data_IF_357462416733
#
_entry.id   IF_357462416733
#
_cell.length_a   1.000
_cell.length_b   1.000
_cell.length_c   1.000
_cell.angle_alpha   90.00
_cell.angle_beta   90.00
_cell.angle_gamma   90.00
#
_symmetry.space_group_name_H-M   'P 1'
#
loop_
_entity.id
_entity.type
_entity.pdbx_description
1 polymer ?
#
# COMPACT_ATOMS: atom_id res chain seq x y z
N UNK A 1 9.58 4.25 3.54
CA UNK A 1 8.14 3.68 2.66
C UNK A 1 8.62 2.54 1.71
N UNK A 2 7.89 1.35 1.69
CA UNK A 2 8.51 0.30 0.87
C UNK A 2 6.87 -0.46 0.45
N UNK A 3 6.61 -1.34 -0.28
CA UNK A 3 5.81 -1.77 -0.54
C UNK A 3 6.15 -3.19 -0.37
N UNK A 4 5.30 -3.97 0.53
CA UNK A 4 5.70 -5.65 0.81
C UNK A 4 4.68 -6.69 0.07
N UNK A 5 4.77 -7.57 -0.51
CA UNK A 5 4.07 -8.68 -0.50
C UNK A 5 3.65 -9.24 0.70
N UNK A 6 2.66 -9.10 0.64
CA UNK A 6 1.85 -10.23 2.13
C UNK A 6 1.62 -11.81 1.15
N UNK A 7 2.52 -12.54 2.06
CA UNK A 7 2.20 -14.06 1.92
C UNK A 7 1.27 -14.18 2.66
N UNK A 8 0.19 -14.54 1.90
CA UNK A 8 -1.48 -15.00 2.10
C UNK A 8 -1.08 -16.32 2.48
N UNK A 9 -0.95 -17.05 3.46
CA UNK A 9 -0.67 -18.50 3.20
C UNK A 9 -1.90 -19.37 2.81
N UNK A 10 -1.18 -19.55 1.30
CA UNK A 10 -1.66 -20.61 0.97
C UNK A 10 -0.91 -22.06 1.05
N UNK A 11 -1.52 -22.33 1.93
CA UNK A 11 -1.04 -23.35 2.78
C UNK A 11 -1.81 -24.05 2.32
N UNK A 12 -2.74 -24.97 1.45
CA UNK A 12 -3.36 -26.29 1.47
C UNK A 12 -2.18 -26.87 2.04
N UNK A 13 -2.30 -27.79 2.67
CA UNK A 13 -1.22 -29.10 3.59
C UNK A 13 -0.82 -29.55 1.87
N UNK A 14 0.34 -29.73 2.01
CA UNK A 14 1.13 -30.33 0.65
C UNK A 14 1.73 -31.58 1.51
N UNK A 15 0.45 -32.39 1.33
CA UNK A 15 0.28 -33.74 1.66
C UNK A 15 1.66 -34.09 0.82
N UNK A 16 2.69 -34.71 1.36
CA UNK A 16 3.70 -35.36 0.44
C UNK A 16 2.76 -36.34 0.29
N UNK A 17 2.52 -36.73 -1.28
CA UNK A 17 2.11 -38.18 -1.66
C UNK A 17 3.20 -38.87 -2.18
N UNK A 18 3.21 -40.27 -1.91
CA UNK A 18 3.55 -41.18 -2.63
C UNK A 18 2.94 -41.87 -3.59
N UNK A 19 3.97 -42.21 -5.00
CA UNK A 19 2.86 -43.13 -5.97
C UNK A 19 2.09 -43.75 -5.80
N UNK A 20 1.62 -44.03 -7.00
CA UNK A 20 0.43 -44.74 -7.91
C UNK A 20 -0.78 -45.24 -7.46
N UNK A 21 -1.98 -45.31 -8.11
CA UNK A 21 -2.11 -45.86 -9.35
C UNK A 21 -3.78 -45.17 -10.22
N UNK A 22 -3.80 -45.68 -11.06
CA UNK A 22 -4.43 -45.29 -11.90
C UNK A 22 -5.98 -46.20 -11.85
N UNK A 23 -7.18 -45.68 -12.09
CA UNK A 23 -8.37 -45.59 -12.54
C UNK A 23 -9.55 -44.74 -12.73
N UNK A 24 -10.27 -44.35 -13.47
CA UNK A 24 -10.82 -43.26 -14.20
C UNK A 24 -12.26 -43.17 -13.20
N UNK A 25 -13.45 -41.55 -13.42
CA UNK A 25 -14.30 -41.15 -13.54
C UNK A 25 -14.63 -39.77 -14.14
N UNK A 26 -15.84 -39.97 -14.69
CA UNK A 26 -15.87 -38.80 -15.81
C UNK A 26 -16.60 -37.52 -14.82
N UNK A 27 -15.23 -36.27 -14.25
CA UNK A 27 -15.97 -35.34 -13.58
C UNK A 27 -16.63 -33.92 -14.26
N UNK A 28 -17.49 -34.27 -13.84
CA UNK A 28 -18.73 -33.00 -14.30
C UNK A 28 -17.90 -31.82 -13.77
N UNK A 29 -17.31 -30.94 -14.91
CA UNK A 29 -16.70 -29.35 -14.46
C UNK A 29 -18.36 -28.60 -13.27
N UNK A 30 -18.26 -28.13 -12.34
CA UNK A 30 -18.92 -27.15 -11.53
C UNK A 30 -18.72 -25.79 -12.65
N UNK A 31 -19.45 -25.58 -12.84
CA UNK A 31 -19.78 -23.85 -13.83
C UNK A 31 -20.35 -23.20 -12.72
N UNK A 32 -19.58 -22.01 -12.20
CA UNK A 32 -19.68 -21.03 -11.04
C UNK A 32 -18.96 -21.54 -10.06
N UNK A 33 -17.97 -20.51 -10.10
CA UNK A 33 -17.45 -19.54 -8.38
C UNK A 33 -17.75 -18.42 -8.49
N UNK A 34 -18.78 -18.64 -7.46
CA UNK A 34 -19.55 -16.86 -7.42
C UNK A 34 -18.12 -16.12 -6.58
N UNK A 35 -18.22 -14.95 -6.81
CA UNK A 35 -17.53 -13.95 -6.60
C UNK A 35 -17.57 -13.71 -5.20
N UNK A 36 -16.75 -14.35 -4.65
CA UNK A 36 -16.20 -13.74 -3.48
C UNK A 36 -15.15 -12.87 -3.77
N UNK A 37 -16.11 -11.84 -2.67
CA UNK A 37 -15.58 -10.37 -2.55
C UNK A 37 -13.76 -10.05 -2.63
N UNK A 38 -13.69 -9.26 -3.91
CA UNK A 38 -12.36 -9.53 -4.56
C UNK A 38 -11.23 -8.82 -3.30
N UNK A 39 -10.49 -9.54 -2.57
CA UNK A 39 -9.36 -8.71 -1.42
C UNK A 39 -8.55 -7.94 -2.23
N UNK A 40 -8.79 -6.78 -1.67
CA UNK A 40 -8.41 -5.09 -1.96
C UNK A 40 -6.48 -6.23 -2.34
N UNK A 41 -5.86 -4.81 -3.49
CA UNK A 41 -4.47 -5.30 -4.15
C UNK A 41 -3.37 -4.66 -2.76
N UNK A 42 -3.84 -3.89 -2.21
CA UNK A 42 -2.61 -3.32 -1.41
C UNK A 42 -3.85 -2.62 -0.19
N UNK A 43 -2.98 -2.95 0.98
CA UNK A 43 -3.62 -2.03 2.21
C UNK A 43 -2.24 -1.26 2.39
N UNK A 44 -2.50 0.78 2.45
CA UNK A 44 -1.82 1.12 3.09
C UNK A 44 -2.00 1.27 4.73
N UNK A 45 -1.13 1.44 5.40
CA UNK A 45 -0.97 1.47 6.90
C UNK A 45 -0.26 2.94 7.09
N UNK A 46 -0.97 3.50 8.16
CA UNK A 46 -0.99 4.74 8.16
C UNK A 46 -0.72 4.85 9.90
N UNK A 47 0.80 5.47 10.47
CA UNK A 47 0.82 5.18 11.89
C UNK A 47 0.29 6.80 12.15
N UNK A 48 -0.67 6.92 12.69
CA UNK A 48 -1.42 8.54 13.45
C UNK A 48 -0.41 9.10 15.19
N UNK A 49 -0.68 9.99 14.97
CA UNK A 49 0.06 10.54 16.26
C UNK A 49 -0.11 12.31 16.46
N UNK A 50 -0.55 13.14 16.82
CA UNK A 50 -0.30 14.26 16.77
C UNK A 50 0.01 14.60 15.42
N UNK A 51 -0.66 15.18 14.59
CA UNK A 51 0.11 14.75 12.71
C UNK A 51 -1.31 15.81 11.89
N UNK A 52 -1.83 17.00 12.78
CA UNK A 52 -2.23 18.31 11.79
C UNK A 52 -1.30 18.98 12.05
N UNK A 53 -1.39 19.91 11.04
CA UNK A 53 -2.71 19.76 9.77
C UNK A 53 -1.95 18.91 8.32
N UNK A 54 -0.77 18.24 8.64
CA UNK A 54 -0.52 17.48 7.36
C UNK A 54 -1.66 16.16 7.01
N UNK A 55 -1.88 15.51 7.99
CA UNK A 55 -2.21 14.57 7.72
C UNK A 55 -3.93 14.57 6.99
N UNK A 56 -4.38 15.55 6.56
CA UNK A 56 -5.68 15.99 6.01
C UNK A 56 -4.89 16.32 4.37
N UNK A 57 -3.23 16.81 3.63
CA UNK A 57 -3.05 16.21 3.13
C UNK A 57 -2.79 14.77 2.69
N UNK A 58 -1.90 14.20 3.25
CA UNK A 58 -2.04 12.89 3.07
C UNK A 58 -3.39 12.45 2.75
N UNK A 59 -4.07 12.33 3.57
CA UNK A 59 -5.75 11.78 3.40
C UNK A 59 -6.43 12.35 1.98
N UNK A 60 -5.82 13.13 1.66
CA UNK A 60 -6.67 13.71 0.13
C UNK A 60 -5.80 13.07 -0.85
N UNK A 61 -4.51 12.96 -0.55
CA UNK A 61 -3.75 12.53 -1.98
C UNK A 61 -3.74 11.08 -1.78
N UNK A 62 -4.56 10.31 -0.73
CA UNK A 62 -5.25 8.71 -1.17
C UNK A 62 -5.98 9.21 -1.24
N UNK A 63 -7.40 9.88 -1.33
CA UNK A 63 -8.63 9.65 -1.77
C UNK A 63 -8.21 10.45 -3.07
N UNK A 64 -7.34 10.95 -3.63
CA UNK A 64 -7.31 11.44 -5.10
C UNK A 64 -6.41 10.11 -6.06
N UNK A 65 -6.11 8.92 -5.48
CA UNK A 65 -5.72 7.47 -6.11
C UNK A 65 -6.51 8.11 -7.55
N UNK A 66 -5.62 7.21 -8.89
CA UNK A 66 -6.42 6.90 -9.45
C UNK A 66 -6.60 5.16 -9.69
N UNK A 67 -6.36 4.28 -8.71
CA UNK A 67 -6.77 3.16 -8.38
C UNK A 67 -8.30 2.82 -8.00
N UNK A 68 -9.07 2.04 -8.60
CA UNK A 68 -10.43 1.87 -7.90
C UNK A 68 -10.50 1.78 -6.18
N UNK A 69 -11.30 2.21 -5.70
CA UNK A 69 -11.69 1.83 -3.98
C UNK A 69 -11.73 0.88 -3.56
N UNK A 70 -12.33 -0.19 -4.31
CA UNK A 70 -12.73 -1.69 -3.94
C UNK A 70 -10.36 -2.18 -4.00
N UNK A 71 -9.64 -1.45 -5.05
CA UNK A 71 -8.62 -2.11 -5.60
C UNK A 71 -7.68 -2.13 -4.20
N UNK A 72 -8.11 -1.18 -2.84
CA UNK A 72 -7.22 -0.45 -2.23
C UNK A 72 -7.69 -0.35 -0.81
N UNK A 73 -7.16 -0.83 0.30
CA UNK A 73 -7.45 0.43 1.38
C UNK A 73 -6.84 0.95 2.29
N UNK A 74 -7.23 1.75 3.21
CA UNK A 74 -6.27 2.52 3.91
C UNK A 74 -6.82 2.21 5.23
N UNK A 75 -5.76 2.12 5.97
CA UNK A 75 -5.88 1.75 7.78
C UNK A 75 -4.68 2.74 8.20
N UNK A 76 -5.62 3.39 8.73
CA UNK A 76 -5.52 5.09 9.41
C UNK A 76 -4.95 4.51 11.29
N UNK A 77 -4.17 4.27 12.00
CA UNK A 77 -4.28 3.95 13.16
C UNK A 77 -3.60 4.52 14.11
N UNK A 78 -4.67 5.76 14.73
CA UNK A 78 -4.57 6.80 15.78
C UNK A 78 -4.23 6.27 17.26
N UNK A 79 -2.79 6.69 17.60
CA UNK A 79 -1.53 6.00 18.74
C UNK A 79 -2.38 7.04 19.49
N UNK A 80 -3.97 7.15 20.40
CA UNK A 80 -4.21 8.42 21.13
C UNK A 80 -3.48 9.46 20.74
N UNK A 81 -4.16 10.38 19.88
CA UNK A 81 -4.03 11.78 19.21
C UNK A 81 -4.45 12.16 20.55
N UNK A 82 -4.40 14.07 20.71
CA UNK A 82 -4.48 14.90 21.31
C UNK A 82 -4.91 16.09 20.88
N UNK A 83 -4.63 15.86 19.21
CA UNK A 83 -5.24 16.94 18.03
C UNK A 83 -6.32 16.61 17.49
N UNK A 84 -7.04 17.06 16.72
CA UNK A 84 -7.88 16.55 15.52
C UNK A 84 -7.36 15.42 14.47
N UNK A 85 -6.52 14.76 14.71
CA UNK A 85 -5.90 13.67 13.67
C UNK A 85 -6.95 12.64 14.16
N UNK A 86 -7.74 12.35 15.34
CA UNK A 86 -8.42 10.85 15.50
C UNK A 86 -10.18 11.23 15.05
N UNK A 87 -10.29 12.78 14.82
CA UNK A 87 -11.59 13.13 14.68
C UNK A 87 -12.11 13.21 13.49
N UNK A 88 -10.64 13.61 12.35
CA UNK A 88 -10.16 13.61 11.07
C UNK A 88 -10.70 12.24 10.55
N UNK A 89 -9.81 11.27 10.81
CA UNK A 89 -9.56 9.94 10.48
C UNK A 89 -10.93 9.57 10.04
N UNK A 90 -12.28 9.67 11.16
CA UNK A 90 -13.50 8.99 11.57
C UNK A 90 -14.18 9.70 10.06
N UNK A 91 -14.11 10.91 9.93
CA UNK A 91 -14.57 11.74 8.73
C UNK A 91 -14.39 10.90 7.29
N UNK A 92 -13.25 10.50 7.41
CA UNK A 92 -12.50 9.87 6.25
C UNK A 92 -13.66 8.09 5.83
N UNK A 93 -13.56 8.23 7.04
CA UNK A 93 -13.85 6.49 7.43
C UNK A 93 -15.34 6.53 7.01
N UNK A 94 -15.79 7.08 7.79
CA UNK A 94 -17.30 7.28 7.33
C UNK A 94 -18.12 7.93 5.73
N UNK A 95 -16.80 8.79 4.73
CA UNK A 95 -17.16 8.86 4.02
C UNK A 95 -16.82 7.86 2.44
N UNK A 96 -15.48 7.79 2.93
CA UNK A 96 -15.01 6.11 1.83
C UNK A 96 -15.13 4.62 2.35
N UNK A 97 -15.33 3.81 2.44
CA UNK A 97 -15.77 2.55 2.34
C UNK A 97 -14.55 1.78 2.36
N UNK A 98 -13.62 2.29 1.68
CA UNK A 98 -12.13 1.95 1.70
C UNK A 98 -11.36 2.17 3.10
N UNK A 99 -11.39 3.43 3.55
CA UNK A 99 -11.10 3.99 4.52
C UNK A 99 -11.73 3.35 5.94
N UNK A 100 -10.27 2.99 6.72
CA UNK A 100 -10.84 2.46 8.36
C UNK A 100 -9.64 2.85 9.44
N UNK A 101 -10.51 3.69 10.16
CA UNK A 101 -9.72 4.24 11.02
C UNK A 101 -9.82 3.42 12.42
N UNK A 102 -9.16 3.12 13.06
CA UNK A 102 -8.34 2.55 14.12
C UNK A 102 -7.83 3.37 15.19
N UNK A 103 -8.71 3.65 16.73
CA UNK A 103 -7.99 3.69 18.00
C UNK A 103 -7.68 3.05 18.71
N UNK A 104 -6.19 3.34 19.40
CA UNK A 104 -5.64 2.91 20.80
C UNK A 104 -4.83 3.91 21.76
N UNK A 105 -4.58 3.49 22.89
CA UNK A 105 -3.82 4.20 23.23
C UNK A 105 -2.81 4.45 23.17
N UNK A 106 -1.85 5.92 23.32
CA UNK A 106 -0.50 5.90 22.87
C UNK A 106 0.55 4.65 23.29
N UNK A 107 1.09 4.76 22.46
CA UNK A 107 2.04 3.20 22.70
C UNK A 107 3.70 3.80 22.71
N UNK A 108 3.70 5.36 22.38
CA UNK A 108 5.01 6.18 22.27
C UNK A 108 6.33 5.77 21.20
N UNK A 109 5.59 4.88 20.43
CA UNK A 109 6.24 4.35 19.34
C UNK A 109 5.46 4.25 18.28
N UNK A 110 5.85 4.68 16.63
CA UNK A 110 5.06 4.47 15.31
C UNK A 110 5.37 2.66 15.17
N UNK A 111 5.88 1.84 16.14
CA UNK A 111 5.87 0.66 15.50
C UNK A 111 4.50 0.01 16.31
N UNK A 112 4.17 0.08 17.58
CA UNK A 112 2.60 -0.39 17.48
C UNK A 112 1.46 -0.66 16.78
N UNK A 113 1.38 1.00 16.35
CA UNK A 113 0.12 1.27 15.29
C UNK A 113 0.34 0.27 14.43
N UNK A 114 1.32 0.59 13.53
CA UNK A 114 2.07 0.01 12.32
C UNK A 114 1.53 -1.61 12.00
N UNK A 115 2.26 -2.40 13.40
CA UNK A 115 1.42 -3.87 13.51
C UNK A 115 -0.07 -3.80 13.79
N UNK A 116 -0.82 -3.10 14.02
CA UNK A 116 -2.11 -2.64 14.48
C UNK A 116 -2.78 -2.91 13.14
N UNK A 117 -2.26 -1.91 12.06
CA UNK A 117 -2.49 -1.61 11.34
C UNK A 117 -2.03 -2.82 10.12
N UNK A 118 -1.26 -3.71 10.06
CA UNK A 118 -0.26 -5.09 9.56
C UNK A 118 -1.38 -6.21 9.68
N UNK A 119 -2.08 -6.04 10.77
CA UNK A 119 -2.99 -6.73 12.08
C UNK A 119 -4.48 -7.37 10.64
N UNK A 120 -4.45 -5.97 10.54
CA UNK A 120 -6.13 -5.83 10.23
C UNK A 120 -5.55 -5.51 8.31
N UNK A 121 -4.91 -5.33 7.89
CA UNK A 121 -4.49 -5.48 6.20
C UNK A 121 -4.95 -6.88 5.54
N UNK A 122 -6.06 -6.54 4.36
CA UNK A 122 -6.61 -7.13 3.65
C UNK A 122 -5.89 -7.74 1.82
N UNK A 123 -4.77 -6.90 1.80
CA UNK A 123 -4.05 -6.67 0.90
C UNK A 123 -3.01 -7.71 0.40
N UNK A 124 -3.01 -7.90 -1.07
CA UNK A 124 -1.91 -8.24 -1.24
C UNK A 124 -0.82 -8.14 -1.12
N UNK A 125 -0.17 -6.60 -0.96
CA UNK A 125 0.61 -5.54 -0.38
C UNK A 125 0.21 -4.31 1.00
N UNK A 126 1.28 -4.49 1.60
CA UNK A 126 1.20 -3.75 2.51
C UNK A 126 2.05 -2.29 2.21
N UNK A 127 1.66 -1.63 2.21
CA UNK A 127 1.97 0.23 2.27
C UNK A 127 2.24 0.78 3.20
N UNK A 128 3.73 1.03 3.71
CA UNK A 128 3.76 1.93 4.75
C UNK A 128 3.78 3.70 4.42
N UNK A 129 2.98 4.57 4.96
CA UNK A 129 3.06 5.85 4.61
C UNK A 129 3.01 6.24 5.64
N UNK A 130 4.06 7.60 6.06
CA UNK A 130 3.99 8.46 7.78
C UNK A 130 2.84 9.32 7.53
N UNK A 131 2.43 9.90 8.52
CA UNK A 131 1.40 10.77 8.47
C UNK A 131 1.49 12.80 8.05
N UNK A 132 2.84 12.74 8.05
CA UNK A 132 3.33 13.77 7.22
C UNK A 132 3.92 13.50 5.78
N UNK A 133 3.72 12.53 4.95
CA UNK A 133 4.06 12.43 3.79
C UNK A 133 2.69 12.57 2.70
N UNK A 134 3.17 12.35 1.84
CA UNK A 134 1.81 12.33 0.40
C UNK A 134 2.17 11.76 -0.91
N UNK A 135 1.31 11.11 -1.73
CA UNK A 135 0.77 9.77 -2.66
C UNK A 135 0.91 10.77 -3.59
N UNK A 136 1.79 10.79 -5.15
CA UNK A 136 1.37 11.33 -6.10
C UNK A 136 0.26 10.70 -6.98
N UNK A 137 -0.94 11.05 -7.86
CA UNK A 137 -1.87 10.45 -7.61
C UNK A 137 -2.15 9.29 -8.72
N UNK A 138 -0.78 8.89 -9.25
CA UNK A 138 -0.72 7.63 -10.12
C UNK A 138 -0.04 6.43 -8.70
N UNK A 139 0.08 6.81 -7.74
CA UNK A 139 1.61 6.32 -6.95
C UNK A 139 1.15 4.64 -6.97
N UNK A 140 -0.28 4.62 -6.15
CA UNK A 140 -0.49 2.91 -5.91
C UNK A 140 -0.68 2.42 -7.10
N UNK A 141 -1.15 2.82 -7.93
CA UNK A 141 -1.55 2.03 -9.34
C UNK A 141 0.32 1.86 -10.01
N UNK A 142 0.70 2.86 -10.31
CA UNK A 142 1.94 2.26 -10.84
C UNK A 142 3.06 1.41 -10.09
N UNK A 143 3.01 1.23 -8.60
CA UNK A 143 3.51 0.44 -7.62
C UNK A 143 3.20 -0.93 -7.67
N UNK A 144 1.67 -0.76 -7.64
CA UNK A 144 0.98 -2.94 -7.82
C UNK A 144 1.19 -3.00 -8.66
N UNK A 145 0.88 -2.39 -9.98
CA UNK A 145 1.27 -2.90 -11.73
C UNK A 145 2.80 -3.28 -11.64
N UNK A 146 3.75 -2.00 -11.27
CA UNK A 146 4.70 -2.84 -11.56
C UNK A 146 5.69 -4.00 -10.51
N UNK A 147 4.68 -4.06 -8.97
CA UNK A 147 5.06 -5.01 -8.61
C UNK A 147 4.28 -6.79 -8.79
N UNK A 148 3.59 -6.39 -9.46
CA UNK A 148 2.94 -7.49 -10.26
C UNK A 148 3.65 -7.88 -11.52
N UNK A 149 3.90 -7.13 -12.30
CA UNK A 149 4.62 -7.08 -13.53
C UNK A 149 5.64 -7.91 -13.41
N UNK A 150 6.60 -7.53 -12.14
CA UNK A 150 8.02 -8.25 -11.85
C UNK A 150 8.22 -9.33 -11.09
N UNK A 151 6.91 -9.93 -10.55
CA UNK A 151 6.88 -10.37 -8.92
C UNK A 151 7.58 -10.55 -8.29
N UNK A 152 7.56 -9.30 -7.88
CA UNK A 152 8.43 -8.56 -6.99
C UNK A 152 7.77 -8.48 -5.35
N UNK A 153 8.51 -9.38 -4.15
CA UNK A 153 8.39 -9.52 -2.78
C UNK A 153 8.63 -8.21 -2.20
N UNK A 154 9.15 -7.22 -2.52
CA UNK A 154 9.69 -6.08 -1.82
C UNK A 154 10.07 -4.96 -2.75
N UNK A 155 9.30 -3.81 -2.77
CA UNK A 155 9.42 -2.49 -3.97
C UNK A 155 9.77 -1.45 -3.10
N UNK A 156 10.85 -0.82 -3.64
CA UNK A 156 11.34 0.54 -3.19
C UNK A 156 11.03 1.71 -4.04
N UNK A 157 10.13 2.53 -3.61
CA UNK A 157 9.32 3.44 -4.33
C UNK A 157 10.59 4.48 -4.22
N UNK A 158 10.64 5.27 -5.25
CA UNK A 158 11.25 6.81 -5.46
C UNK A 158 10.54 7.72 -4.76
N UNK A 159 11.10 8.15 -3.50
CA UNK A 159 10.68 9.18 -2.43
C UNK A 159 11.51 10.69 -3.17
N UNK A 160 10.48 11.87 -3.18
CA UNK A 160 11.21 12.87 -3.67
C UNK A 160 10.80 13.81 -2.35
N UNK A 161 12.10 13.93 -1.66
CA UNK A 161 11.81 14.86 -0.48
C UNK A 161 11.43 16.47 -0.97
N UNK A 162 10.43 16.70 0.08
CA UNK A 162 10.05 18.46 0.05
C UNK A 162 10.52 19.22 1.14
N UNK A 163 10.82 20.33 0.50
CA UNK A 163 10.67 21.53 2.37
C UNK A 163 12.04 21.57 2.28
N UNK A 164 13.19 20.87 2.02
CA UNK A 164 14.91 20.56 1.75
C UNK A 164 14.84 19.55 2.57
N UNK A 165 13.76 18.31 2.51
CA UNK A 165 13.65 16.85 3.35
C UNK A 165 15.23 16.60 2.19
N UNK A 166 16.32 15.70 2.76
CA UNK A 166 16.69 15.05 2.06
C UNK A 166 16.49 13.36 2.22
N UNK A 167 16.08 13.04 0.64
CA UNK A 167 15.40 11.77 0.69
C UNK A 167 16.99 10.58 0.18
N UNK A 168 17.29 9.86 -0.36
CA UNK A 168 18.28 8.66 -0.17
C UNK A 168 18.33 8.57 -1.71
N UNK A 169 18.18 9.56 -2.76
CA UNK A 169 17.99 9.84 -3.72
C UNK A 169 18.79 8.75 -4.98
N UNK A 170 20.21 8.71 -4.01
CA UNK A 170 21.39 7.93 -4.47
C UNK A 170 20.89 5.89 -4.79
N UNK A 171 19.76 5.72 -4.56
CA UNK A 171 19.48 4.81 -5.02
C UNK A 171 18.98 4.17 -5.98
N UNK A 172 18.45 5.25 -6.52
CA UNK A 172 17.72 5.57 -7.97
C UNK A 172 18.52 6.39 -9.05
N UNK A 173 20.25 6.56 -8.67
CA UNK A 173 20.49 7.15 -9.69
C UNK A 173 21.37 6.66 -10.98
N UNK A 174 21.19 5.16 -10.70
CA UNK A 174 21.38 4.28 -11.97
C UNK A 174 20.32 3.24 -11.94
N UNK A 175 19.41 3.88 -12.68
CA UNK A 175 18.16 2.84 -13.15
C UNK A 175 18.70 2.54 -14.77
N UNK A 176 18.53 0.94 -14.04
CA UNK A 176 19.21 0.65 -16.08
C UNK A 176 18.30 1.18 -16.70
N UNK A 177 18.37 1.54 -18.31
CA UNK A 177 17.50 2.11 -19.39
C UNK A 177 16.48 0.69 -19.71
N UNK A 178 15.04 0.60 -19.54
CA UNK A 178 14.13 0.34 -19.99
C UNK A 178 12.95 0.45 -19.83
N UNK A 179 12.76 1.16 -18.65
CA UNK A 179 11.05 1.81 -18.53
C UNK A 179 11.15 3.34 -17.77
N UNK A 180 11.71 3.99 -18.60
CA UNK A 180 11.19 5.23 -18.34
C UNK A 180 10.65 5.95 -19.08
N UNK A 181 8.94 6.09 -19.00
CA UNK A 181 8.25 7.90 -19.73
C UNK A 181 8.70 8.72 -18.65
N UNK A 182 9.69 9.60 -19.20
CA UNK A 182 9.98 10.62 -18.98
C UNK A 182 8.90 11.92 -18.75
N UNK A 183 8.48 12.40 -17.80
CA UNK A 183 7.61 13.56 -17.81
C UNK A 183 8.64 15.26 -18.21
N UNK A 184 8.35 15.67 -19.33
CA UNK A 184 9.52 17.05 -19.38
C UNK A 184 9.40 18.00 -18.85
N UNK A 185 10.53 18.95 -18.77
CA UNK A 185 10.67 20.15 -18.43
C UNK A 185 11.98 20.56 -18.98
N UNK A 186 11.93 21.27 -19.96
CA UNK A 186 13.65 22.32 -19.86
C UNK A 186 13.33 23.31 -20.04
N UNK A 187 14.22 24.40 -20.25
CA UNK A 187 15.42 24.38 -21.12
C UNK A 187 16.59 25.20 -20.58
N UNK A 188 17.67 24.29 -20.42
CA UNK A 188 19.07 24.84 -21.10
C UNK A 188 19.60 26.34 -20.78
N UNK A 189 20.42 26.19 -20.00
CA UNK A 189 22.07 26.83 -20.30
C UNK A 189 22.96 26.36 -20.17
N UNK A 190 23.95 26.41 -20.93
CA UNK A 190 25.53 26.04 -20.43
C UNK A 190 26.11 27.28 -20.83
N UNK A 191 26.70 27.72 -20.04
CA UNK A 191 28.33 28.57 -19.96
C UNK A 191 29.54 28.45 -19.32
N UNK A 192 30.61 27.86 -20.02
CA UNK A 192 31.61 28.08 -20.14
C UNK A 192 32.41 27.67 -18.76
#
# INVERSE_FOLDING_TARGET
MALFRKRINDNPAVSKSPAHRETGEEDVLPSGSVLQGSSPLVSVVIPVYNAMPFLTELLNSLEAQDLKPEEFEVIAVDDGSTDFGGEILDVYAKRNSNFIALHQENSGWPGKPRNVGIENARGEYVFFIDSDDRLGPQALRRMTSFALEQDVDVLVPKMVGLDGRRVQAKLFEKQFSMWTTTLFCGPFRRKR
#
